data_IF_169601494264
#
_entry.id   IF_169601494264
#
_cell.length_a   1.000
_cell.length_b   1.000
_cell.length_c   1.000
_cell.angle_alpha   90.00
_cell.angle_beta   90.00
_cell.angle_gamma   90.00
#
_symmetry.space_group_name_H-M   'P 1'
#
loop_
_entity.id
_entity.type
_entity.pdbx_description
1 polymer ?
#
# COMPACT_ATOMS: atom_id res chain seq x y z
N UNK A 1 2.86 -20.53 -11.83
CA UNK A 1 3.17 -21.61 -10.29
C UNK A 1 3.15 -20.85 -9.81
N UNK A 2 2.40 -20.51 -8.35
CA UNK A 2 2.35 -19.96 -7.03
C UNK A 2 4.06 -20.13 -6.45
N UNK A 3 4.44 -18.99 -6.63
CA UNK A 3 5.56 -18.69 -5.32
C UNK A 3 5.52 -18.58 -4.05
N UNK A 4 4.91 -19.83 -3.09
CA UNK A 4 5.18 -19.54 -1.95
C UNK A 4 6.05 -18.69 -0.87
N UNK A 5 7.20 -18.50 -1.41
CA UNK A 5 8.51 -18.16 -0.35
C UNK A 5 7.93 -16.37 -0.74
N UNK A 6 7.54 -15.77 -1.76
CA UNK A 6 7.14 -14.52 -2.27
C UNK A 6 6.14 -14.41 -1.42
N UNK A 7 4.93 -15.30 -1.13
CA UNK A 7 3.63 -15.00 -0.18
C UNK A 7 4.79 -14.72 1.36
N UNK A 8 5.08 -15.04 1.58
CA UNK A 8 5.80 -15.45 2.61
C UNK A 8 6.77 -14.16 2.75
N UNK A 9 7.24 -13.58 1.79
CA UNK A 9 7.81 -12.59 2.00
C UNK A 9 6.84 -11.13 1.98
N UNK A 10 5.82 -11.16 1.60
CA UNK A 10 4.98 -10.13 1.32
C UNK A 10 3.93 -10.41 3.02
N UNK A 11 4.16 -11.30 3.11
CA UNK A 11 3.41 -11.97 4.91
C UNK A 11 3.83 -11.41 5.58
N UNK A 12 5.02 -11.29 5.55
CA UNK A 12 5.97 -10.80 6.51
C UNK A 12 6.40 -9.62 6.66
N UNK A 13 6.31 -8.25 5.21
CA UNK A 13 6.55 -6.77 4.78
C UNK A 13 4.91 -6.39 5.39
N UNK A 14 3.78 -7.24 5.66
CA UNK A 14 2.12 -7.07 5.90
C UNK A 14 2.68 -6.44 7.39
N UNK A 15 3.32 -7.42 8.02
CA UNK A 15 3.39 -7.81 9.32
C UNK A 15 3.90 -7.07 9.90
N UNK A 16 5.01 -6.02 9.47
CA UNK A 16 6.02 -5.13 9.78
C UNK A 16 5.13 -3.93 9.64
N UNK A 17 4.62 -3.41 8.55
CA UNK A 17 4.29 -2.46 8.25
C UNK A 17 2.21 -2.19 8.53
N UNK A 18 1.56 -3.62 9.46
CA UNK A 18 0.23 -3.31 10.07
C UNK A 18 -0.10 -2.42 10.57
N UNK A 19 0.43 -1.73 10.93
CA UNK A 19 -0.01 -0.53 11.88
C UNK A 19 0.10 0.44 10.88
N UNK A 20 0.74 0.76 10.41
CA UNK A 20 0.60 1.93 8.77
C UNK A 20 -0.73 1.14 7.83
N UNK A 21 -0.72 0.21 7.41
CA UNK A 21 -1.73 -0.13 6.98
C UNK A 21 -3.39 0.02 7.36
N UNK A 22 -3.67 -0.02 9.19
CA UNK A 22 -4.52 0.14 9.92
C UNK A 22 -4.97 2.05 9.91
N UNK A 23 -3.59 2.39 10.31
CA UNK A 23 -3.32 3.92 10.24
C UNK A 23 -4.15 5.07 8.99
N UNK A 24 -3.43 4.13 7.79
CA UNK A 24 -4.10 4.73 6.37
C UNK A 24 -5.63 4.30 5.70
N UNK A 25 -5.86 2.93 6.27
CA UNK A 25 -6.77 3.06 5.90
C UNK A 25 -8.17 3.60 7.18
N UNK A 26 -8.01 3.73 8.55
CA UNK A 26 -8.28 4.77 9.01
C UNK A 26 -8.47 6.32 8.53
N UNK A 27 -7.60 6.77 7.86
CA UNK A 27 -7.45 7.98 7.39
C UNK A 27 -7.97 7.99 5.87
N UNK A 28 -8.45 7.32 5.24
CA UNK A 28 -8.84 7.07 4.05
C UNK A 28 -10.16 6.84 4.09
N UNK A 29 -10.70 6.09 5.20
CA UNK A 29 -12.21 6.29 5.65
C UNK A 29 -12.74 7.85 5.96
N UNK A 30 -11.80 8.39 7.08
CA UNK A 30 -12.52 9.90 7.81
C UNK A 30 -11.91 10.14 6.24
N UNK A 31 -11.20 10.59 5.57
CA UNK A 31 -11.49 11.38 4.19
C UNK A 31 -12.61 11.02 3.47
N UNK A 32 -13.50 10.09 3.12
CA UNK A 32 -14.61 9.58 2.50
C UNK A 32 -15.82 10.31 3.08
N UNK A 33 -15.61 10.29 4.57
CA UNK A 33 -16.72 11.13 5.92
C UNK A 33 -16.60 12.54 5.55
N UNK A 34 -15.60 12.79 5.06
CA UNK A 34 -15.14 14.85 5.37
C UNK A 34 -14.48 14.90 6.68
N UNK A 35 -14.14 13.84 7.13
CA UNK A 35 -13.43 14.39 8.86
C UNK A 35 -11.63 14.14 8.17
N UNK A 36 -11.31 15.67 7.90
CA UNK A 36 -10.50 15.37 7.36
C UNK A 36 -8.70 15.82 8.76
N UNK A 37 -8.89 14.39 9.09
CA UNK A 37 -7.92 14.05 9.54
C UNK A 37 -6.25 14.02 9.61
N UNK A 38 -5.34 14.43 10.29
CA UNK A 38 -4.11 14.55 9.92
C UNK A 38 -3.52 12.79 9.90
N UNK A 39 -2.45 12.94 9.26
CA UNK A 39 -1.62 11.55 9.50
C UNK A 39 0.06 11.74 9.10
N UNK A 40 0.87 11.16 9.91
CA UNK A 40 2.03 11.06 9.79
C UNK A 40 2.62 10.29 8.34
N UNK A 41 3.71 11.34 8.67
CA UNK A 41 4.72 10.73 6.90
C UNK A 41 5.18 9.82 7.35
N UNK A 42 5.44 8.40 8.73
CA UNK A 42 6.09 7.42 8.73
C UNK A 42 4.67 6.73 8.48
N UNK A 43 3.71 7.12 9.33
CA UNK A 43 2.23 5.99 8.91
C UNK A 43 1.68 6.05 7.53
N UNK A 44 1.79 7.14 6.72
CA UNK A 44 1.24 7.53 5.39
C UNK A 44 2.36 6.38 4.61
N UNK A 45 3.54 6.24 4.55
CA UNK A 45 4.59 5.36 4.39
C UNK A 45 4.40 3.67 4.32
N UNK A 46 4.47 3.77 5.88
CA UNK A 46 4.08 2.16 5.95
C UNK A 46 3.04 1.64 5.80
N UNK A 47 2.10 2.27 5.44
CA UNK A 47 0.40 2.11 5.12
C UNK A 47 1.16 1.61 3.42
N UNK A 48 1.02 2.47 2.71
CA UNK A 48 1.22 2.18 1.27
C UNK A 48 2.60 1.34 1.23
N UNK A 49 3.43 1.03 1.88
CA UNK A 49 3.93 -0.14 1.81
C UNK A 49 3.49 -1.49 2.26
N UNK A 50 2.50 -1.34 3.27
CA UNK A 50 1.74 -2.74 3.54
C UNK A 50 0.98 -2.85 2.32
N UNK A 51 0.14 -1.55 1.75
CA UNK A 51 -0.59 -1.83 0.38
C UNK A 51 0.24 -2.38 -0.75
N UNK A 52 1.50 -2.33 -0.93
CA UNK A 52 1.81 -3.01 -2.12
C UNK A 52 2.37 -4.47 -1.72
N UNK A 53 2.80 -4.87 -0.50
CA UNK A 53 2.84 -5.82 0.07
C UNK A 53 1.58 -6.99 -0.11
N UNK A 54 0.38 -6.58 0.24
CA UNK A 54 -0.91 -7.32 0.06
C UNK A 54 -1.32 -7.12 -1.61
N UNK A 55 -1.09 -6.35 -2.33
CA UNK A 55 -1.62 -6.19 -3.78
C UNK A 55 -0.84 -7.25 -4.37
N UNK A 56 0.44 -7.42 -4.68
CA UNK A 56 1.61 -8.14 -5.01
C UNK A 56 1.49 -9.58 -4.19
N UNK A 57 1.04 -9.89 -2.99
CA UNK A 57 0.62 -11.16 -2.47
C UNK A 57 -0.63 -11.37 -3.32
N UNK A 58 -2.02 -10.95 -3.25
CA UNK A 58 -3.05 -11.22 -4.07
C UNK A 58 -2.92 -11.69 -5.32
N UNK A 59 -1.40 -11.24 -6.11
CA UNK A 59 -1.15 -11.40 -7.72
C UNK A 59 -0.63 -12.45 -7.72
N UNK A 60 0.62 -12.83 -6.67
CA UNK A 60 1.35 -14.32 -6.67
C UNK A 60 0.26 -15.49 -6.00
N UNK A 61 -0.77 -15.32 -5.41
CA UNK A 61 -1.91 -16.41 -4.95
C UNK A 61 -2.71 -16.53 -6.19
N UNK A 62 -2.56 -16.05 -7.64
CA UNK A 62 -3.56 -16.01 -8.74
C UNK A 62 -2.96 -16.82 -9.22
N UNK A 63 -3.78 -18.21 -9.42
CA UNK A 63 -3.42 -19.63 -10.14
C UNK A 63 -3.43 -19.52 -11.67
N UNK A 64 -4.40 -18.25 -12.26
CA UNK A 64 -4.86 -18.23 -13.53
C UNK A 64 -4.09 -17.48 -14.25
N UNK A 65 -2.82 -16.50 -13.75
CA UNK A 65 -1.87 -15.81 -14.57
C UNK A 65 -0.90 -16.47 -14.58
N UNK A 66 0.23 -15.98 -15.65
CA UNK A 66 1.38 -16.31 -15.98
C UNK A 66 2.41 -15.67 -15.67
N UNK A 67 3.96 -16.12 -15.23
CA UNK A 67 4.47 -15.28 -14.04
C UNK A 67 4.89 -13.90 -14.66
N UNK A 68 4.68 -13.87 -15.82
CA UNK A 68 5.32 -12.58 -16.65
C UNK A 68 3.99 -11.74 -16.64
N UNK A 69 2.47 -12.17 -17.04
CA UNK A 69 1.51 -11.20 -15.99
C UNK A 69 1.14 -11.01 -14.53
N UNK A 70 1.91 -11.73 -13.71
CA UNK A 70 1.69 -11.60 -12.51
C UNK A 70 2.75 -10.06 -12.21
N UNK A 71 4.00 -10.54 -12.92
CA UNK A 71 5.07 -9.59 -13.06
C UNK A 71 4.89 -8.13 -13.44
N UNK A 72 4.21 -7.87 -14.62
CA UNK A 72 3.70 -6.53 -15.17
C UNK A 72 2.17 -5.84 -14.35
N UNK A 73 1.57 -6.61 -13.63
CA UNK A 73 0.93 -6.29 -12.83
C UNK A 73 1.23 -5.82 -11.13
N UNK A 74 2.20 -6.19 -10.87
CA UNK A 74 2.96 -6.07 -9.60
C UNK A 74 4.03 -4.78 -9.99
N UNK A 75 4.25 -5.02 -10.85
CA UNK A 75 5.38 -3.41 -11.41
C UNK A 75 3.93 -2.28 -11.54
N UNK A 76 3.28 -2.34 -12.54
CA UNK A 76 2.02 -1.41 -12.32
C UNK A 76 1.34 -1.28 -11.51
N UNK A 77 1.07 -1.79 -10.38
CA UNK A 77 0.44 -1.29 -9.07
C UNK A 77 1.76 -0.76 -8.30
N UNK A 78 2.88 -1.23 -8.50
CA UNK A 78 4.38 0.19 -7.72
C UNK A 78 4.61 1.37 -8.21
N UNK A 79 4.01 1.45 -9.38
CA UNK A 79 4.10 2.67 -9.74
C UNK A 79 3.20 3.41 -9.53
N UNK A 80 1.94 2.70 -9.54
CA UNK A 80 1.11 3.57 -9.24
C UNK A 80 0.85 4.16 -7.67
N UNK A 81 1.04 3.26 -7.07
CA UNK A 81 1.32 3.34 -5.22
C UNK A 81 2.47 4.26 -4.69
N UNK A 82 3.53 3.82 -5.84
CA UNK A 82 4.56 5.40 -5.80
C UNK A 82 4.13 7.13 -5.82
N UNK A 83 3.26 6.46 -7.08
CA UNK A 83 2.66 7.96 -7.31
C UNK A 83 1.90 8.66 -6.15
N UNK A 84 0.86 7.72 -5.86
CA UNK A 84 0.05 8.01 -4.75
C UNK A 84 0.53 8.60 -3.74
N UNK A 85 1.89 7.75 -3.13
CA UNK A 85 2.48 8.33 -1.71
C UNK A 85 3.01 9.57 -2.26
N UNK A 86 3.33 9.82 -3.28
CA UNK A 86 3.84 11.49 -3.68
C UNK A 86 2.57 12.32 -3.67
N UNK A 87 1.57 12.03 -4.16
CA UNK A 87 0.55 12.80 -4.25
C UNK A 87 -0.27 13.51 -2.92
N UNK A 88 0.32 12.67 -2.71
CA UNK A 88 -0.85 12.24 -0.97
C UNK A 88 -0.26 13.09 -0.06
N UNK A 89 1.27 12.75 -0.18
CA UNK A 89 2.20 13.43 0.96
C UNK A 89 2.09 15.21 0.34
N UNK A 90 2.04 15.95 -0.30
CA UNK A 90 2.12 16.79 -1.54
C UNK A 90 0.80 17.69 -0.92
N UNK A 91 -0.27 16.86 -1.34
CA UNK A 91 -1.66 17.35 -0.88
C UNK A 91 -1.68 17.03 0.67
N UNK A 92 -1.23 16.23 1.85
CA UNK A 92 -1.71 16.63 2.87
C UNK A 92 -0.60 17.82 3.67
N UNK A 93 0.85 17.88 3.12
CA UNK A 93 1.38 18.88 3.37
C UNK A 93 0.77 20.84 2.87
N UNK A 94 0.32 20.75 1.85
CA UNK A 94 -0.04 21.78 1.40
C UNK A 94 -1.73 22.04 2.47
N UNK A 95 -1.83 21.31 3.39
CA UNK A 95 -3.28 21.79 4.24
C UNK A 95 -2.24 21.17 6.10
N UNK A 96 -1.43 21.29 5.94
CA UNK A 96 -0.70 21.38 7.41
C UNK A 96 -1.63 19.76 8.02
N UNK A 97 -1.50 18.99 6.96
CA UNK A 97 -2.19 17.52 7.56
C UNK A 97 -1.11 16.48 7.58
N UNK A 98 0.04 16.65 6.95
CA UNK A 98 0.54 15.78 7.06
C UNK A 98 2.10 16.19 8.41
N UNK A 99 1.92 14.86 9.34
CA UNK A 99 2.53 15.31 10.68
C UNK A 99 3.64 14.38 10.95
#
# INVERSE_FOLDING_TARGET
MIDYDKITEYMTTMGLNANGGFQLSAFAINEMLGNHYSISEKDLHDGVEWLKAKMKKEVEENPYWTTEHKEDVKNGQEYFLNCFEHEAKSYLKNQNRLL
#
